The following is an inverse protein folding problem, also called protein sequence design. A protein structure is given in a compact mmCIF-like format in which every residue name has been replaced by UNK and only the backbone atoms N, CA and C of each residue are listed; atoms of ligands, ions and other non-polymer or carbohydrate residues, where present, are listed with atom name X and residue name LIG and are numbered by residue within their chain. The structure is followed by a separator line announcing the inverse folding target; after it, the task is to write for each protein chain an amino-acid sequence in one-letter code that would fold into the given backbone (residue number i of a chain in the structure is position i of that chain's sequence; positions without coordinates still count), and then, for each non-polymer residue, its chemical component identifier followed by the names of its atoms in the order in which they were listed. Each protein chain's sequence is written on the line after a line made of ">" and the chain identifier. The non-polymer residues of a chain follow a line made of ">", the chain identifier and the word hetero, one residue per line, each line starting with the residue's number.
data_IF_743232346529
#
_entry.id   IF_743232346529
#
_cell.length_a   1.000
_cell.length_b   1.000
_cell.length_c   1.000
_cell.angle_alpha   90.00
_cell.angle_beta   90.00
_cell.angle_gamma   90.00
#
_symmetry.space_group_name_H-M   'P 1'
#
loop_
_entity.id
_entity.type
_entity.pdbx_description
1 polymer ?
#
# COMPACT_ATOMS: atom_id res chain seq x y z
N UNK A 1 17.74 -2.82 -2.63
CA UNK A 1 16.59 -3.46 -2.40
C UNK A 1 15.65 -2.48 -3.00
N UNK A 2 14.95 -2.35 -3.80
CA UNK A 2 14.27 -0.89 -4.66
C UNK A 2 13.02 -0.75 -3.74
N UNK A 3 13.30 0.09 -3.26
CA UNK A 3 11.51 0.66 -2.38
C UNK A 3 10.90 1.80 -3.01
N UNK A 4 9.61 1.03 -2.68
CA UNK A 4 8.49 1.68 -3.54
C UNK A 4 7.95 2.44 -2.71
N UNK A 5 7.29 3.04 -3.66
CA UNK A 5 6.00 4.52 -2.74
C UNK A 5 5.35 3.65 -1.63
N UNK A 6 4.50 2.65 -2.25
CA UNK A 6 3.69 1.87 -1.53
C UNK A 6 4.50 1.58 -0.14
N UNK A 7 5.91 0.77 0.03
CA UNK A 7 6.79 0.60 1.07
C UNK A 7 6.65 1.44 2.06
N UNK A 8 7.24 3.03 1.48
CA UNK A 8 7.11 3.78 2.47
C UNK A 8 5.68 4.38 2.94
N UNK A 9 4.90 4.17 2.10
CA UNK A 9 3.89 4.75 2.73
C UNK A 9 3.08 3.65 3.77
N UNK A 10 3.45 2.20 3.80
CA UNK A 10 3.08 1.24 5.03
C UNK A 10 4.00 1.52 5.81
N UNK A 11 5.24 1.89 5.87
CA UNK A 11 6.33 2.10 6.96
C UNK A 11 5.58 3.06 7.89
N UNK A 12 5.06 4.35 6.83
CA UNK A 12 4.67 5.51 7.30
C UNK A 12 3.38 5.35 8.49
N UNK A 13 2.72 4.39 7.88
CA UNK A 13 1.39 3.57 8.75
C UNK A 13 1.99 3.10 9.99
N UNK A 14 3.01 1.79 9.97
CA UNK A 14 3.61 1.49 11.20
C UNK A 14 3.78 2.22 12.01
N UNK A 15 4.54 3.31 11.32
CA UNK A 15 5.10 4.11 12.37
C UNK A 15 4.08 4.65 13.51
N UNK A 16 2.70 4.85 12.84
CA UNK A 16 1.34 5.69 13.38
C UNK A 16 1.06 5.08 13.99
N UNK A 17 0.76 3.42 13.80
CA UNK A 17 0.37 2.77 14.46
C UNK A 17 0.97 2.27 16.00
N UNK A 18 2.24 2.72 15.89
CA UNK A 18 3.03 1.75 16.78
C UNK A 18 3.67 0.29 17.15
N UNK A 19 3.55 -0.22 15.27
CA UNK A 19 3.57 -1.65 15.32
C UNK A 19 3.66 -2.20 14.10
N UNK A 20 3.46 -3.43 13.48
CA UNK A 20 4.12 -3.68 11.94
C UNK A 20 2.28 -4.28 11.57
N UNK A 21 2.10 -3.61 10.75
CA UNK A 21 1.05 -3.64 9.63
C UNK A 21 1.07 -4.90 9.27
N UNK A 22 0.06 -5.84 9.53
CA UNK A 22 -0.40 -7.31 9.34
C UNK A 22 -1.75 -6.88 8.22
N UNK A 23 -1.56 -6.62 6.67
CA UNK A 23 -2.65 -7.19 6.01
C UNK A 23 -3.49 -8.10 6.35
N UNK A 24 -4.56 -7.65 6.09
CA UNK A 24 -5.70 -9.25 6.41
C UNK A 24 -6.79 -8.73 4.83
N UNK A 25 -7.65 -9.61 5.06
CA UNK A 25 -9.04 -10.00 4.16
C UNK A 25 -9.94 -8.50 4.39
N UNK A 26 -9.95 -7.78 5.54
CA UNK A 26 -10.41 -6.77 5.45
C UNK A 26 -9.63 -5.12 4.88
N UNK A 27 -8.29 -5.29 4.75
CA UNK A 27 -7.46 -4.24 4.02
C UNK A 27 -7.71 -4.70 2.22
N UNK A 28 -7.76 -5.91 2.18
CA UNK A 28 -8.00 -6.80 0.45
C UNK A 28 -8.94 -6.37 0.21
N UNK A 29 -9.92 -6.37 1.24
CA UNK A 29 -11.94 -5.86 0.38
C UNK A 29 -11.36 -4.28 0.71
N UNK A 30 -11.13 -3.48 1.22
CA UNK A 30 -10.75 -2.39 1.21
C UNK A 30 -10.48 -1.27 0.15
N UNK A 31 -9.31 -1.76 -0.13
CA UNK A 31 -8.36 -1.30 -1.33
C UNK A 31 -8.59 -1.89 -2.81
N UNK A 32 -9.84 -3.23 -2.59
CA UNK A 32 -9.60 -3.54 -3.78
C UNK A 32 -8.80 -4.44 -4.32
N UNK A 33 -7.88 -4.97 -3.93
CA UNK A 33 -6.86 -5.67 -4.46
C UNK A 33 -6.69 -6.87 -3.54
N UNK A 34 -5.86 -8.47 -4.07
CA UNK A 34 -5.63 -9.58 -3.25
C UNK A 34 -4.10 -9.27 -2.45
N UNK A 35 -3.91 -10.49 -1.67
CA UNK A 35 -2.95 -10.51 -0.65
C UNK A 35 -1.21 -10.83 -2.16
N UNK A 36 -1.91 -11.25 -2.84
CA UNK A 36 -0.57 -11.35 -4.19
C UNK A 36 -0.18 -10.13 -4.92
N UNK A 37 -1.29 -9.39 -5.61
CA UNK A 37 -1.35 -7.91 -6.02
C UNK A 37 -0.57 -6.96 -5.39
N UNK A 38 -0.63 -7.12 -3.83
CA UNK A 38 -0.25 -6.17 -2.86
C UNK A 38 1.36 -6.34 -2.91
N UNK A 39 1.28 -7.54 -2.87
CA UNK A 39 3.44 -8.52 -2.96
C UNK A 39 3.61 -7.40 -4.16
N UNK A 40 3.20 -8.01 -4.97
CA UNK A 40 3.55 -7.36 -6.18
C UNK A 40 4.03 -5.45 -6.34
N UNK A 41 3.08 -5.20 -5.89
CA UNK A 41 3.17 -3.69 -5.84
C UNK A 41 4.15 -3.36 -4.59
N UNK A 42 4.72 -4.32 -3.43
CA UNK A 42 5.39 -3.85 -2.53
C UNK A 42 7.18 -4.12 -3.40
N UNK A 43 7.08 -5.19 -4.27
CA UNK A 43 8.64 -5.46 -4.64
C UNK A 43 8.76 -4.68 -6.39
N UNK A 44 7.70 -4.12 -6.43
CA UNK A 44 7.99 -3.14 -7.75
C UNK A 44 7.55 -3.67 -8.35
N UNK A 45 7.19 -5.12 -8.78
CA UNK A 45 6.91 -6.23 -10.28
C UNK A 45 6.30 -5.28 -10.98
N UNK A 46 5.13 -4.86 -10.42
CA UNK A 46 3.98 -4.02 -11.65
C UNK A 46 3.64 -2.79 -11.08
N UNK A 47 3.41 -2.28 -12.11
CA UNK A 47 3.00 -0.59 -11.90
C UNK A 47 1.85 -0.54 -11.13
N UNK A 48 1.66 0.26 -10.32
CA UNK A 48 0.25 0.73 -9.45
C UNK A 48 -0.74 1.23 -10.88
N UNK A 49 -2.05 0.26 -10.52
CA UNK A 49 -3.02 0.94 -11.59
C UNK A 49 -3.96 2.64 -10.70
N UNK A 50 -4.73 3.26 -11.22
CA UNK A 50 -5.14 4.42 -10.64
C UNK A 50 -5.63 4.34 -9.22
N UNK A 51 -7.06 3.60 -9.50
CA UNK A 51 -7.85 2.85 -8.87
C UNK A 51 -6.92 2.45 -7.12
N UNK A 52 -5.99 1.67 -7.32
CA UNK A 52 -5.03 1.32 -6.29
C UNK A 52 -4.79 2.51 -5.55
N UNK A 53 -3.87 3.16 -6.24
CA UNK A 53 -3.22 4.61 -6.23
C UNK A 53 -4.57 4.69 -5.31
N UNK A 54 -5.26 5.20 -5.58
CA UNK A 54 -6.01 5.77 -4.72
C UNK A 54 -6.49 5.40 -3.25
N UNK A 55 -7.21 4.07 -3.78
CA UNK A 55 -7.32 3.41 -2.24
C UNK A 55 -6.70 3.13 -1.37
N UNK A 56 -5.23 2.88 -1.80
CA UNK A 56 -4.03 2.70 -1.13
C UNK A 56 -4.03 4.16 -0.15
N UNK A 57 -3.81 5.24 -1.07
CA UNK A 57 -3.76 6.70 -0.49
C UNK A 57 -4.46 6.87 1.07
N UNK A 58 -5.90 6.31 0.71
CA UNK A 58 -6.81 6.88 1.52
C UNK A 58 -6.66 5.65 2.20
N UNK A 59 -6.25 4.36 2.52
CA UNK A 59 -6.22 3.62 3.61
C UNK A 59 -4.75 3.54 4.51
N UNK A 60 -3.62 4.30 3.31
CA UNK A 60 -2.28 4.53 4.35
C UNK A 60 -2.02 6.74 5.36
N UNK A 61 -3.51 7.11 4.34
CA UNK A 61 -3.47 8.59 4.89
C UNK A 61 -2.42 9.15 4.13
N UNK A 62 -1.87 8.92 3.15
CA UNK A 62 -0.99 9.32 2.45
C UNK A 62 -1.66 10.59 1.58
N UNK A 63 -0.90 11.57 0.82
CA UNK A 63 -1.51 11.80 -0.59
C UNK A 63 -1.35 10.71 -2.10
N UNK A 64 -2.07 11.09 -2.95
CA UNK A 64 -2.31 10.46 -4.12
C UNK A 64 -1.00 10.37 -4.60
N UNK A 65 -0.02 11.56 -5.10
CA UNK A 65 1.03 11.72 -5.67
C UNK A 65 2.59 10.95 -5.00
N UNK A 66 2.14 10.91 -3.59
CA UNK A 66 3.43 9.73 -2.82
C UNK A 66 3.02 8.46 -3.68
N UNK A 67 1.72 8.29 -4.13
CA UNK A 67 1.99 6.66 -4.86
C UNK A 67 2.40 6.37 -6.28
N UNK A 68 2.88 7.26 -7.04
CA UNK A 68 2.71 7.51 -8.48
C UNK A 68 3.85 7.88 -8.97
#
# INVERSE_FOLDING_TARGET
>A
MIETAIKEAMQGYENRIGGRFKPDSRFYQKVGINQKRFGQLLRGEKPILGFEARNLSQFFEVSLESLI
#
